data_IF_348358379693
#
_entry.id   IF_348358379693
#
_cell.length_a   1.000
_cell.length_b   1.000
_cell.length_c   1.000
_cell.angle_alpha   90.00
_cell.angle_beta   90.00
_cell.angle_gamma   90.00
#
_symmetry.space_group_name_H-M   'P 1'
#
loop_
_entity.id
_entity.type
_entity.pdbx_description
1 polymer ?
#
# COMPACT_ATOMS: atom_id res chain seq x y z
N UNK A 1 37.33 -25.73 10.48
CA UNK A 1 35.64 -26.30 10.21
C UNK A 1 35.21 -25.22 9.33
N UNK A 2 35.55 -26.54 8.41
CA UNK A 2 34.49 -25.68 7.09
C UNK A 2 32.79 -25.47 7.81
N UNK A 3 32.04 -24.71 7.43
CA UNK A 3 30.76 -24.64 7.80
C UNK A 3 29.83 -25.84 6.83
N UNK A 4 29.01 -26.29 7.63
CA UNK A 4 28.30 -27.62 7.09
C UNK A 4 26.99 -27.14 6.45
N UNK A 5 27.23 -26.78 4.93
CA UNK A 5 26.14 -26.12 4.74
C UNK A 5 24.80 -26.51 3.77
N UNK A 6 24.75 -27.33 4.89
CA UNK A 6 23.68 -27.86 4.26
C UNK A 6 22.30 -27.95 4.99
N UNK A 7 21.84 -26.58 5.13
CA UNK A 7 20.83 -25.78 5.26
C UNK A 7 20.15 -25.86 3.97
N UNK A 8 18.66 -26.79 4.23
CA UNK A 8 17.72 -26.63 3.20
C UNK A 8 16.94 -25.60 3.30
N UNK A 9 16.96 -23.96 2.24
CA UNK A 9 16.74 -22.88 2.32
C UNK A 9 15.40 -23.32 1.02
N UNK A 10 14.42 -23.16 1.33
CA UNK A 10 12.91 -23.14 0.18
C UNK A 10 12.56 -22.30 0.25
N UNK A 11 12.10 -21.74 -1.27
CA UNK A 11 11.33 -20.45 -1.36
C UNK A 11 10.20 -21.01 -1.57
N UNK A 12 9.76 -20.52 0.13
CA UNK A 12 7.66 -20.21 0.19
C UNK A 12 6.94 -19.54 -0.70
N UNK A 13 7.75 -19.16 -1.71
CA UNK A 13 6.40 -18.32 -2.64
C UNK A 13 5.72 -19.15 -3.62
N UNK A 14 4.59 -19.22 -3.64
CA UNK A 14 3.47 -19.38 -4.54
C UNK A 14 2.99 -18.48 -5.96
N UNK A 15 4.17 -17.73 -6.10
CA UNK A 15 4.18 -17.26 -7.52
C UNK A 15 3.11 -17.62 -8.42
N UNK A 16 3.85 -19.48 -8.91
CA UNK A 16 3.09 -20.01 -10.06
C UNK A 16 1.85 -20.47 -9.61
N UNK A 17 1.21 -20.89 -8.36
CA UNK A 17 -0.30 -21.80 -8.00
C UNK A 17 -0.88 -20.36 -8.02
N UNK A 18 -0.91 -19.10 -8.07
CA UNK A 18 -1.53 -18.58 -8.03
C UNK A 18 -0.98 -17.16 -8.32
N UNK A 19 -0.75 -16.57 -9.91
CA UNK A 19 -0.68 -14.86 -9.71
C UNK A 19 -1.90 -14.15 -9.67
N UNK A 20 -1.57 -13.35 -8.71
CA UNK A 20 -2.65 -12.51 -8.80
C UNK A 20 -2.27 -10.75 -9.24
N UNK A 21 -2.54 -9.97 -10.29
CA UNK A 21 -2.53 -9.09 -10.84
C UNK A 21 -2.55 -7.73 -9.41
N UNK A 22 -1.74 -6.65 -9.47
CA UNK A 22 -1.57 -5.71 -8.69
C UNK A 22 -3.25 -5.10 -8.67
N UNK A 23 -4.10 -5.01 -9.39
CA UNK A 23 -5.18 -4.25 -9.32
C UNK A 23 -6.53 -5.41 -8.30
N UNK A 24 -6.01 -6.58 -8.90
CA UNK A 24 -7.15 -7.78 -7.79
C UNK A 24 -6.37 -7.28 -6.25
N UNK A 25 -4.88 -7.86 -6.39
CA UNK A 25 -4.46 -7.25 -4.82
C UNK A 25 -4.81 -5.78 -3.91
N UNK A 26 -5.28 -4.83 -4.61
CA UNK A 26 -5.71 -4.14 -3.95
C UNK A 26 -6.93 -4.44 -3.70
N UNK A 27 -8.13 -4.37 -4.88
CA UNK A 27 -9.26 -4.72 -4.91
C UNK A 27 -9.82 -5.92 -3.61
N UNK A 28 -8.97 -6.49 -3.42
CA UNK A 28 -9.01 -7.86 -2.29
C UNK A 28 -8.71 -7.11 -0.79
N UNK A 29 -7.67 -6.37 -0.95
CA UNK A 29 -7.00 -5.54 0.22
C UNK A 29 -8.45 -4.34 0.20
N UNK A 30 -9.16 -3.69 0.11
CA UNK A 30 -10.12 -2.51 -0.33
C UNK A 30 -11.22 -3.25 0.30
N UNK A 31 -11.47 -4.05 -0.03
CA UNK A 31 -12.64 -5.49 0.65
C UNK A 31 -12.58 -5.39 2.41
N UNK A 32 -11.47 -6.20 2.49
CA UNK A 32 -10.44 -6.35 3.87
C UNK A 32 -10.80 -5.39 4.65
N UNK A 33 -10.24 -4.39 4.25
CA UNK A 33 -10.49 -2.98 5.04
C UNK A 33 -11.30 -2.48 5.36
N UNK A 34 -12.79 -2.83 4.78
CA UNK A 34 -13.94 -2.22 4.90
C UNK A 34 -14.51 -3.27 5.99
N UNK A 35 -14.19 -4.73 6.39
CA UNK A 35 -14.67 -5.31 7.27
C UNK A 35 -13.70 -5.49 8.66
N UNK A 36 -12.45 -4.76 8.29
CA UNK A 36 -11.35 -4.82 9.66
C UNK A 36 -10.54 -3.58 9.20
N UNK A 37 -11.44 -2.39 9.98
CA UNK A 37 -11.05 -0.85 9.26
C UNK A 37 -9.61 -1.25 10.09
N UNK A 38 -8.16 -0.21 9.70
CA UNK A 38 -6.87 0.06 10.53
C UNK A 38 -7.64 1.30 11.00
N UNK A 39 -6.17 1.13 12.25
CA UNK A 39 -6.52 2.16 13.59
C UNK A 39 -5.74 3.00 13.43
N UNK A 40 -5.93 4.26 13.65
CA UNK A 40 -4.96 5.99 13.45
C UNK A 40 -4.80 6.38 12.00
N UNK A 41 -5.34 5.82 11.12
CA UNK A 41 -5.64 6.55 10.07
C UNK A 41 -5.98 7.74 9.80
N UNK A 42 -5.23 8.56 9.06
CA UNK A 42 -5.83 10.13 9.27
C UNK A 42 -6.93 10.02 8.17
N UNK A 43 -6.58 9.47 6.53
CA UNK A 43 -7.57 9.51 5.39
C UNK A 43 -7.85 8.07 5.41
N UNK A 44 -9.40 7.53 5.08
CA UNK A 44 -9.69 6.38 4.60
C UNK A 44 -8.41 5.67 3.08
N UNK A 45 -8.14 4.68 2.65
CA UNK A 45 -7.77 3.75 2.29
C UNK A 45 -8.17 3.29 1.03
N UNK A 46 -8.93 4.63 0.46
CA UNK A 46 -9.68 4.79 -0.72
C UNK A 46 -9.01 5.20 -2.45
N UNK A 47 -7.98 4.44 -2.73
CA UNK A 47 -7.00 4.49 -3.42
C UNK A 47 -7.76 3.94 -4.90
N UNK A 48 -6.93 4.44 -5.55
CA UNK A 48 -7.21 3.39 -7.04
C UNK A 48 -5.63 3.51 -8.29
N UNK A 49 -5.23 2.16 -8.61
CA UNK A 49 -4.55 2.13 -9.48
C UNK A 49 -4.58 3.33 -10.77
N UNK A 50 -3.21 3.85 -10.93
CA UNK A 50 -3.87 4.36 -12.70
C UNK A 50 -2.31 3.61 -13.27
N UNK A 51 -2.73 3.57 -14.46
CA UNK A 51 -1.61 3.87 -15.67
C UNK A 51 -0.98 4.74 -16.38
N UNK A 52 -1.78 6.05 -16.08
CA UNK A 52 -1.02 7.14 -16.61
C UNK A 52 -0.23 8.26 -15.03
N UNK A 53 0.93 8.69 -15.67
CA UNK A 53 1.88 9.22 -15.06
C UNK A 53 1.40 10.31 -14.35
N UNK A 54 0.43 11.32 -15.33
CA UNK A 54 0.14 12.62 -14.97
C UNK A 54 -0.90 13.07 -14.15
N UNK A 55 -2.01 11.46 -14.46
CA UNK A 55 -3.10 11.32 -13.12
C UNK A 55 -2.87 11.27 -11.67
N UNK A 56 -1.88 10.00 -11.66
CA UNK A 56 -0.88 9.91 -10.51
C UNK A 56 -0.16 10.76 -10.00
N UNK A 57 0.28 11.75 -10.44
CA UNK A 57 0.91 12.87 -9.84
C UNK A 57 -0.16 14.42 -9.41
N UNK A 58 -1.13 14.40 -10.13
CA UNK A 58 -2.14 15.14 -9.88
C UNK A 58 -3.03 14.54 -8.90
N UNK A 59 -3.28 13.20 -8.47
CA UNK A 59 -4.02 12.62 -7.28
C UNK A 59 -2.86 12.73 -6.35
N UNK A 60 -1.72 12.63 -5.96
CA UNK A 60 -0.78 12.83 -5.01
C UNK A 60 -0.93 14.29 -4.58
N UNK A 61 -0.66 15.11 -5.95
CA UNK A 61 -0.87 16.05 -5.26
C UNK A 61 -1.95 16.93 -4.38
N UNK A 62 -3.21 16.92 -5.39
CA UNK A 62 -4.25 17.22 -4.22
C UNK A 62 -5.07 16.11 -3.26
N UNK A 63 -5.05 15.14 -3.28
CA UNK A 63 -5.65 14.15 -2.40
C UNK A 63 -4.63 13.29 -1.30
N UNK A 64 -2.90 13.89 -1.64
CA UNK A 64 -2.30 13.36 -0.53
C UNK A 64 -1.60 14.46 0.08
N UNK A 65 -0.78 15.46 -0.46
CA UNK A 65 0.59 16.34 -0.47
C UNK A 65 -0.55 17.71 0.17
N UNK A 66 -1.54 18.38 -0.61
CA UNK A 66 -2.37 19.21 -0.20
C UNK A 66 -2.88 19.24 1.29
N UNK A 67 -3.65 18.11 1.27
CA UNK A 67 -4.37 18.10 2.66
C UNK A 67 -3.79 17.72 3.69
N UNK A 68 -2.55 16.62 3.43
CA UNK A 68 -1.37 16.53 4.63
C UNK A 68 -0.45 18.14 4.79
N UNK A 69 0.05 18.54 4.00
CA UNK A 69 0.59 20.27 4.34
C UNK A 69 -0.95 21.37 5.32
N UNK A 70 -1.90 20.96 4.90
CA UNK A 70 -3.03 21.58 5.50
C UNK A 70 -2.99 21.17 6.87
N UNK A 71 -2.92 19.72 7.35
CA UNK A 71 -2.95 19.52 8.57
C UNK A 71 -1.85 19.73 9.53
N UNK A 72 -1.26 19.71 9.03
CA UNK A 72 0.38 19.66 9.75
C UNK A 72 0.28 21.48 10.19
N UNK A 73 -0.27 21.83 9.11
CA UNK A 73 -0.30 23.43 9.82
C UNK A 73 -1.09 23.99 10.65
N UNK A 74 -2.06 23.26 10.17
CA UNK A 74 -3.38 23.69 11.72
C UNK A 74 -3.07 22.80 12.81
N UNK A 75 -2.00 21.94 12.63
CA UNK A 75 -2.01 21.14 14.07
C UNK A 75 -0.37 21.87 14.47
N UNK A 76 0.05 22.57 14.19
CA UNK A 76 1.58 23.64 14.38
C UNK A 76 0.79 24.90 15.07
N UNK A 77 -0.21 25.63 14.77
CA UNK A 77 -1.22 26.77 15.28
C UNK A 77 -1.80 26.40 16.22
N UNK A 78 -2.43 25.50 16.31
CA UNK A 78 -3.33 25.33 17.12
C UNK A 78 -2.96 24.79 18.32
#
# INVERSE_FOLDING_TARGET
VSPTDDIEVYNCSSSHMKTLTMGEIVDYGKKIIHEVPLEGMLWFAGGSLTKVWLVYYFKVLLFHLLPAIFVDLMLRIT
#
